data_IF_607661191865
#
_entry.id   IF_607661191865
#
_cell.length_a   1.000
_cell.length_b   1.000
_cell.length_c   1.000
_cell.angle_alpha   90.00
_cell.angle_beta   90.00
_cell.angle_gamma   90.00
#
_symmetry.space_group_name_H-M   'P 1'
#
loop_
_entity.id
_entity.type
_entity.pdbx_description
1 polymer ?
#
# COMPACT_ATOMS: atom_id res chain seq x y z
N UNK A 1 46.45 19.14 19.77
CA UNK A 1 44.93 18.25 20.05
C UNK A 1 44.61 17.26 18.80
N UNK A 2 44.98 15.78 19.57
CA UNK A 2 44.41 14.57 19.09
C UNK A 2 43.45 14.08 19.04
N UNK A 3 43.27 13.24 17.69
CA UNK A 3 41.67 12.96 17.37
C UNK A 3 41.25 11.82 18.41
N UNK A 4 40.01 12.37 18.92
CA UNK A 4 39.40 11.50 19.59
C UNK A 4 39.46 9.74 19.69
N UNK A 5 39.60 9.75 18.22
CA UNK A 5 39.33 8.01 17.80
C UNK A 5 40.95 7.58 17.49
N UNK A 6 41.78 8.81 17.03
CA UNK A 6 42.85 7.91 16.62
C UNK A 6 44.00 9.00 17.35
N UNK A 7 44.71 7.93 18.02
CA UNK A 7 45.66 9.10 19.10
C UNK A 7 47.24 9.66 18.31
N UNK A 8 47.33 9.24 16.74
CA UNK A 8 48.46 9.33 15.82
C UNK A 8 48.09 10.51 15.11
N UNK A 9 46.57 11.02 14.81
CA UNK A 9 46.41 12.06 13.95
C UNK A 9 45.76 13.21 14.77
N UNK A 10 46.57 14.21 14.42
CA UNK A 10 46.10 15.67 14.76
C UNK A 10 44.54 15.37 14.50
N UNK A 11 43.93 16.70 15.61
CA UNK A 11 42.65 16.80 15.19
C UNK A 11 42.62 18.44 14.09
N UNK A 12 41.77 18.41 13.27
CA UNK A 12 41.40 19.45 12.42
C UNK A 12 40.15 20.22 12.28
N UNK A 13 39.04 19.44 12.78
CA UNK A 13 37.87 20.14 13.54
C UNK A 13 37.01 19.42 14.70
N UNK A 14 36.39 20.26 15.16
CA UNK A 14 35.21 19.04 16.28
C UNK A 14 33.92 19.62 15.60
N UNK A 15 33.07 18.29 16.40
CA UNK A 15 32.37 17.45 16.28
C UNK A 15 31.13 18.89 16.37
N UNK A 16 29.90 18.95 15.63
CA UNK A 16 29.04 20.05 15.78
C UNK A 16 28.09 19.01 16.80
N UNK A 17 27.78 17.85 17.10
CA UNK A 17 27.17 17.12 18.48
C UNK A 17 27.46 16.53 19.39
N UNK A 18 28.81 16.90 19.96
CA UNK A 18 29.41 16.07 21.11
C UNK A 18 30.83 17.12 21.42
N UNK A 19 30.94 18.19 20.08
CA UNK A 19 32.24 18.52 20.45
C UNK A 19 33.45 18.18 20.49
N UNK A 20 33.71 16.81 20.43
CA UNK A 20 34.40 16.06 19.97
C UNK A 20 36.06 16.12 19.04
N UNK A 21 36.91 16.69 19.07
CA UNK A 21 38.12 17.00 18.44
C UNK A 21 38.33 15.29 17.28
N UNK A 22 38.32 15.56 16.03
CA UNK A 22 38.24 14.77 14.75
C UNK A 22 39.13 15.35 13.98
N UNK A 23 40.17 13.57 13.34
CA UNK A 23 40.57 14.21 12.08
C UNK A 23 40.00 13.83 10.44
N UNK A 24 40.73 14.72 9.67
CA UNK A 24 40.72 14.61 8.42
C UNK A 24 39.43 13.25 8.20
N UNK A 25 40.04 12.04 8.50
CA UNK A 25 39.26 10.67 8.09
C UNK A 25 37.92 10.35 9.33
N UNK A 26 38.05 11.34 9.87
CA UNK A 26 36.85 10.83 10.84
C UNK A 26 35.68 12.04 11.16
N UNK A 27 35.80 13.10 10.24
CA UNK A 27 35.11 14.19 9.86
C UNK A 27 34.31 13.49 8.50
N UNK A 28 32.70 12.92 8.86
CA UNK A 28 32.14 12.89 8.33
C UNK A 28 31.01 14.44 8.24
N UNK A 29 30.51 14.64 7.04
CA UNK A 29 29.79 15.99 6.27
C UNK A 29 28.70 15.93 6.47
N UNK A 30 27.59 16.41 7.17
CA UNK A 30 26.32 16.69 6.76
C UNK A 30 25.56 17.39 6.67
N UNK A 31 25.40 18.19 5.35
CA UNK A 31 24.87 19.82 4.82
C UNK A 31 26.20 20.85 5.33
N UNK A 32 27.63 19.61 5.23
CA UNK A 32 28.42 20.88 5.48
C UNK A 32 29.13 21.33 6.91
N UNK A 33 28.10 20.57 7.53
CA UNK A 33 28.91 20.31 9.02
C UNK A 33 29.58 18.87 9.41
N UNK A 34 30.01 19.62 10.37
CA UNK A 34 31.21 18.08 10.72
C UNK A 34 30.73 17.36 12.08
N UNK A 35 30.36 15.80 11.93
CA UNK A 35 29.81 14.96 12.92
C UNK A 35 30.63 13.52 12.80
N UNK A 36 31.08 13.29 13.79
CA UNK A 36 31.47 12.04 14.91
C UNK A 36 30.23 10.91 13.89
N UNK A 37 30.86 9.59 13.70
CA UNK A 37 30.05 8.27 13.46
C UNK A 37 28.71 8.33 14.46
N UNK A 38 29.54 8.28 15.61
CA UNK A 38 28.43 8.06 16.91
C UNK A 38 27.36 9.14 16.51
N UNK A 39 28.07 10.58 16.83
CA UNK A 39 26.79 11.45 16.89
C UNK A 39 25.38 11.14 15.54
N UNK A 40 25.86 10.66 14.48
CA UNK A 40 25.09 10.31 13.00
C UNK A 40 24.36 9.41 13.46
N UNK A 41 24.91 8.25 13.65
CA UNK A 41 23.94 7.00 14.42
C UNK A 41 23.12 7.36 15.54
N UNK A 42 23.42 7.86 16.55
CA UNK A 42 22.70 8.70 17.39
C UNK A 42 21.13 9.69 16.79
N UNK A 43 21.89 9.98 15.83
CA UNK A 43 20.82 11.08 15.44
C UNK A 43 19.63 10.31 14.49
N UNK A 44 20.03 9.26 13.84
CA UNK A 44 19.08 8.53 13.01
C UNK A 44 18.27 7.65 14.21
N UNK A 45 18.84 7.04 15.10
CA UNK A 45 18.02 6.32 15.81
C UNK A 45 17.09 7.21 16.93
N UNK A 46 17.42 8.55 17.13
CA UNK A 46 16.43 9.40 17.74
C UNK A 46 15.49 9.62 16.79
N UNK A 47 16.12 9.94 15.69
CA UNK A 47 14.73 9.96 14.24
C UNK A 47 14.00 9.00 13.72
N UNK A 48 14.45 8.08 13.85
CA UNK A 48 13.98 6.58 13.97
C UNK A 48 12.90 6.28 14.81
N UNK A 49 13.13 6.41 16.56
CA UNK A 49 12.03 7.09 17.62
C UNK A 49 10.98 8.16 17.17
N UNK A 50 11.35 9.06 16.85
CA UNK A 50 10.52 10.45 16.70
C UNK A 50 9.47 9.55 15.67
N UNK A 51 9.63 9.42 14.31
CA UNK A 51 9.21 8.86 13.20
C UNK A 51 8.23 7.78 13.63
N UNK A 52 8.71 6.76 14.60
CA UNK A 52 7.53 5.88 14.98
C UNK A 52 6.62 6.42 16.20
N UNK A 53 7.18 7.52 16.74
CA UNK A 53 6.29 7.91 18.15
C UNK A 53 5.04 8.67 17.38
N UNK A 54 5.93 9.69 16.47
CA UNK A 54 4.35 10.55 15.24
C UNK A 54 3.45 9.58 14.50
N UNK A 55 4.15 8.63 14.12
CA UNK A 55 2.81 7.92 13.48
C UNK A 55 2.05 7.25 14.54
N UNK A 56 2.94 6.49 15.58
CA UNK A 56 1.58 6.55 16.72
C UNK A 56 0.80 7.17 16.70
N UNK A 57 1.10 8.79 17.27
CA UNK A 57 0.14 10.26 17.94
C UNK A 57 -0.19 9.83 16.36
N UNK A 58 -0.20 10.03 15.11
CA UNK A 58 -0.76 9.97 13.83
C UNK A 58 -2.11 9.21 13.90
N UNK A 59 -1.86 7.74 13.77
CA UNK A 59 -2.68 7.03 14.17
C UNK A 59 -3.86 6.74 14.70
N UNK A 60 -3.87 7.19 16.28
CA UNK A 60 -4.05 7.22 17.29
C UNK A 60 -5.27 8.52 17.17
N UNK A 61 -4.88 9.44 16.36
CA UNK A 61 -6.24 10.62 16.54
C UNK A 61 -6.64 10.49 14.77
N UNK A 62 -6.42 9.70 14.13
CA UNK A 62 -7.17 9.35 13.22
C UNK A 62 -8.29 8.31 12.97
N UNK A 63 -7.84 7.23 14.01
CA UNK A 63 -9.05 6.13 14.38
C UNK A 63 -9.79 6.29 15.65
N UNK A 64 -11.32 6.76 15.19
CA UNK A 64 -11.59 6.05 16.59
C UNK A 64 -12.93 4.86 16.19
N UNK A 65 -12.49 4.11 17.35
CA UNK A 65 -13.41 2.86 17.52
C UNK A 65 -14.90 3.08 17.58
N UNK A 66 -15.32 3.62 18.17
CA UNK A 66 -16.71 4.18 17.98
C UNK A 66 -17.44 3.97 16.51
N UNK A 67 -16.05 4.68 15.72
CA UNK A 67 -16.50 5.71 14.34
C UNK A 67 -16.23 4.30 13.41
N UNK A 68 -15.31 3.30 13.74
CA UNK A 68 -14.98 1.94 13.28
C UNK A 68 -16.58 0.88 13.73
N UNK A 69 -16.90 1.20 14.97
CA UNK A 69 -18.12 0.17 15.32
C UNK A 69 -19.13 0.57 14.34
N UNK A 70 -19.54 1.88 14.05
CA UNK A 70 -20.98 2.40 13.48
C UNK A 70 -20.60 2.57 12.24
N UNK A 71 -19.77 2.51 11.66
CA UNK A 71 -19.20 1.71 10.07
C UNK A 71 -19.25 0.44 9.74
N UNK A 72 -18.61 -0.84 10.79
CA UNK A 72 -19.50 -2.04 10.12
C UNK A 72 -20.76 -2.05 11.09
N UNK A 73 -21.42 -1.47 11.65
CA UNK A 73 -22.80 -1.65 11.98
C UNK A 73 -23.60 -1.78 10.47
N UNK A 74 -23.15 -0.49 9.55
CA UNK A 74 -23.66 0.16 8.37
C UNK A 74 -23.62 -1.24 7.44
N UNK A 75 -22.36 -1.51 7.16
CA UNK A 75 -21.89 -2.75 6.36
C UNK A 75 -21.09 -3.81 7.03
N UNK A 76 -20.69 -4.81 7.12
CA UNK A 76 -20.25 -5.86 7.31
C UNK A 76 -19.00 -5.53 6.66
N UNK A 77 -17.37 -5.28 7.40
CA UNK A 77 -16.08 -5.36 6.90
C UNK A 77 -16.00 -3.70 6.36
N UNK A 78 -17.00 -2.90 6.41
CA UNK A 78 -16.42 -1.07 6.65
C UNK A 78 -16.01 -0.68 7.21
N UNK A 79 -16.08 -1.18 8.41
CA UNK A 79 -15.09 -0.97 10.19
C UNK A 79 -13.76 -1.28 9.90
N UNK A 80 -13.52 -2.18 9.30
CA UNK A 80 -11.82 -2.75 9.13
C UNK A 80 -11.24 -1.78 8.04
N UNK A 81 -11.89 -1.20 6.49
CA UNK A 81 -11.53 -0.91 5.64
C UNK A 81 -11.06 0.44 6.51
N UNK A 82 -11.98 1.19 6.91
CA UNK A 82 -11.54 2.44 7.91
C UNK A 82 -10.33 2.13 9.01
N UNK A 83 -10.12 1.16 9.76
CA UNK A 83 -8.79 0.86 9.94
C UNK A 83 -7.75 0.73 9.12
N UNK A 84 -7.51 0.80 7.83
CA UNK A 84 -6.94 0.34 7.06
C UNK A 84 -6.62 -0.76 6.51
N UNK A 85 -7.17 -1.88 6.90
CA UNK A 85 -7.33 -3.23 6.71
C UNK A 85 -8.19 -3.46 5.57
N UNK A 86 -7.67 -3.53 4.46
CA UNK A 86 -8.56 -3.91 3.37
C UNK A 86 -9.16 -5.64 3.12
N UNK A 87 -7.67 -6.44 3.26
CA UNK A 87 -8.11 -7.80 3.40
C UNK A 87 -9.32 -8.55 4.50
N UNK A 88 -9.17 -7.91 5.29
CA UNK A 88 -9.77 -8.20 6.68
C UNK A 88 -11.31 -7.84 6.08
N UNK A 89 -11.77 -6.53 5.32
CA UNK A 89 -12.80 -5.53 4.67
C UNK A 89 -13.44 -6.57 3.43
N UNK A 90 -12.86 -7.33 2.70
CA UNK A 90 -13.16 -8.08 1.83
C UNK A 90 -13.13 -9.39 2.46
N UNK A 91 -13.08 -9.95 3.44
CA UNK A 91 -13.26 -11.58 3.84
C UNK A 91 -14.72 -11.28 4.51
N UNK A 92 -14.73 -10.36 5.14
CA UNK A 92 -16.04 -10.16 5.81
C UNK A 92 -16.97 -9.92 5.25
N UNK A 93 -16.87 -8.84 4.24
CA UNK A 93 -18.04 -9.03 2.99
C UNK A 93 -17.98 -9.80 2.17
N UNK A 94 -17.41 -10.75 1.71
CA UNK A 94 -17.52 -11.66 0.85
C UNK A 94 -18.59 -12.99 1.69
N UNK A 95 -17.93 -13.29 3.35
CA UNK A 95 -18.87 -14.32 4.13
C UNK A 95 -20.15 -13.33 4.03
N UNK A 96 -20.35 -12.38 4.34
CA UNK A 96 -21.88 -11.35 4.50
C UNK A 96 -22.53 -12.23 3.42
N UNK A 97 -21.86 -11.43 2.18
CA UNK A 97 -22.52 -11.90 0.96
C UNK A 97 -23.17 -13.12 0.40
N UNK A 98 -21.75 -13.84 1.12
CA UNK A 98 -22.34 -15.59 0.84
C UNK A 98 -23.47 -16.11 1.45
N UNK A 99 -23.43 -15.28 2.57
CA UNK A 99 -24.28 -16.05 3.96
C UNK A 99 -25.80 -15.21 3.67
N UNK A 100 -26.24 -14.06 3.03
CA UNK A 100 -27.22 -13.58 2.88
C UNK A 100 -27.75 -14.27 1.94
N UNK A 101 -26.44 -14.32 0.77
CA UNK A 101 -27.57 -15.30 -0.98
C UNK A 101 -27.92 -16.40 -0.38
N UNK A 102 -27.62 -17.03 0.39
CA UNK A 102 -27.93 -18.77 1.33
C UNK A 102 -28.96 -18.46 1.99
N UNK A 103 -29.45 -17.52 2.90
CA UNK A 103 -30.06 -16.92 3.80
C UNK A 103 -31.42 -17.03 2.34
N UNK A 104 -31.51 -15.91 1.34
CA UNK A 104 -32.74 -15.82 0.40
C UNK A 104 -32.67 -17.15 -0.01
N UNK A 105 -31.95 -18.06 -0.67
CA UNK A 105 -31.87 -19.11 -1.36
C UNK A 105 -32.74 -20.59 -0.35
N UNK A 106 -32.57 -20.29 0.84
CA UNK A 106 -32.44 -21.61 1.03
C UNK A 106 -33.61 -21.48 2.24
N UNK A 107 -34.14 -19.97 2.46
CA UNK A 107 -35.44 -19.87 3.59
C UNK A 107 -34.83 -20.56 5.08
N UNK A 108 -33.94 -20.86 5.42
CA UNK A 108 -33.88 -21.52 6.66
C UNK A 108 -32.93 -20.75 7.43
N UNK A 109 -33.99 -20.49 8.73
CA UNK A 109 -33.24 -19.47 9.83
C UNK A 109 -31.59 -19.77 10.36
N UNK A 110 -31.13 -20.62 10.26
CA UNK A 110 -29.99 -21.00 10.82
C UNK A 110 -29.00 -19.91 9.57
N UNK A 111 -29.17 -19.80 8.30
CA UNK A 111 -28.48 -18.60 7.63
C UNK A 111 -28.57 -17.38 8.12
N UNK A 112 -30.19 -17.06 8.86
CA UNK A 112 -30.08 -15.76 9.42
C UNK A 112 -29.95 -15.39 10.54
N UNK A 113 -29.54 -16.05 11.03
CA UNK A 113 -28.83 -16.24 12.62
C UNK A 113 -27.28 -16.02 12.21
N UNK A 114 -26.76 -17.23 11.37
CA UNK A 114 -25.31 -16.51 10.79
C UNK A 114 -24.93 -15.71 10.52
N UNK A 115 -25.65 -14.95 9.35
CA UNK A 115 -25.65 -13.60 8.67
C UNK A 115 -25.61 -12.52 9.84
N UNK A 116 -26.63 -12.45 11.29
CA UNK A 116 -26.31 -11.80 11.90
C UNK A 116 -25.20 -11.77 13.12
N UNK A 117 -25.11 -12.97 13.35
CA UNK A 117 -23.89 -13.43 13.99
C UNK A 117 -22.52 -13.34 13.42
N UNK A 118 -22.01 -13.06 12.11
CA UNK A 118 -20.91 -12.15 11.32
C UNK A 118 -21.21 -10.96 11.74
N UNK A 119 -22.33 -10.20 11.45
CA UNK A 119 -22.54 -9.18 11.47
C UNK A 119 -21.95 -8.44 12.87
N UNK A 120 -22.55 -8.73 13.84
CA UNK A 120 -21.99 -8.49 15.73
C UNK A 120 -20.88 -8.53 15.69
N UNK A 121 -20.33 -9.82 14.80
CA UNK A 121 -18.56 -10.59 15.18
C UNK A 121 -17.81 -9.29 14.59
N UNK A 122 -18.23 -8.63 13.06
CA UNK A 122 -17.34 -7.58 12.39
C UNK A 122 -17.44 -6.79 13.11
N UNK A 123 -18.44 -6.06 14.06
CA UNK A 123 -18.39 -4.91 14.95
C UNK A 123 -17.74 -5.05 15.79
N UNK A 124 -17.49 -6.11 16.48
CA UNK A 124 -16.72 -6.23 17.97
C UNK A 124 -15.40 -6.25 16.90
N UNK A 125 -14.98 -7.17 15.98
CA UNK A 125 -13.52 -7.65 15.24
C UNK A 125 -13.10 -5.78 14.97
N UNK A 126 -13.56 -5.10 14.34
CA UNK A 126 -13.02 -3.59 14.32
C UNK A 126 -12.93 -3.05 15.20
N UNK A 127 -14.06 -2.93 16.40
CA UNK A 127 -13.73 -2.45 17.86
C UNK A 127 -12.34 -2.72 18.31
N UNK A 128 -11.98 -3.66 18.51
CA UNK A 128 -11.08 -4.94 18.75
C UNK A 128 -10.05 -4.47 18.39
N UNK A 129 -9.57 -4.19 16.51
CA UNK A 129 -9.08 -3.60 15.87
C UNK A 129 -8.50 -2.16 16.53
N UNK A 130 -9.09 -1.51 16.12
CA UNK A 130 -9.44 -0.15 16.29
C UNK A 130 -8.43 0.25 17.74
N UNK A 131 -8.73 -0.40 18.87
CA UNK A 131 -8.05 -0.35 19.81
C UNK A 131 -6.79 -0.90 19.87
N UNK A 132 -6.95 -1.56 19.37
CA UNK A 132 -4.75 -2.33 19.41
C UNK A 132 -4.18 -1.46 18.53
N UNK A 133 -4.78 -0.53 17.11
CA UNK A 133 -3.94 0.22 15.98
C UNK A 133 -3.84 1.66 17.52
N UNK A 134 -4.37 2.01 18.32
CA UNK A 134 -4.14 3.15 18.96
C UNK A 134 -3.08 2.87 20.08
N UNK A 135 -3.13 1.61 20.55
CA UNK A 135 -1.97 1.55 21.84
C UNK A 135 -0.70 1.11 20.35
N UNK A 136 -0.83 1.46 19.01
CA UNK A 136 0.55 1.18 18.52
C UNK A 136 1.05 -0.08 18.54
N UNK A 137 -0.07 -1.15 18.47
CA UNK A 137 0.11 -2.69 18.06
C UNK A 137 0.26 -2.98 16.58
N UNK A 138 1.41 -3.46 15.63
CA UNK A 138 0.92 -3.54 14.56
C UNK A 138 0.01 -4.10 14.07
N UNK A 139 -1.04 -4.10 13.41
CA UNK A 139 -2.01 -4.77 12.70
C UNK A 139 -1.56 -5.89 12.59
N UNK A 140 -1.76 -7.11 12.67
CA UNK A 140 -0.98 -8.71 12.37
C UNK A 140 -1.14 -9.54 11.51
N UNK A 141 0.31 -9.93 11.33
CA UNK A 141 0.93 -10.55 10.15
C UNK A 141 0.05 -11.55 9.69
N UNK A 142 -1.30 -11.45 10.33
CA UNK A 142 -2.35 -12.31 8.93
C UNK A 142 -2.55 -11.27 7.75
N UNK A 143 -2.53 -10.18 8.29
CA UNK A 143 -2.87 -9.87 6.88
C UNK A 143 -1.72 -9.68 5.55
N UNK A 144 -0.29 -9.96 6.23
CA UNK A 144 0.98 -10.61 5.16
C UNK A 144 0.11 -11.30 3.87
N UNK A 145 -0.28 -12.72 4.94
CA UNK A 145 -0.43 -14.21 4.57
C UNK A 145 -1.78 -14.00 3.41
N UNK A 146 -2.90 -12.94 3.64
CA UNK A 146 -4.13 -13.30 2.84
C UNK A 146 -3.59 -11.98 1.47
N UNK A 147 -2.69 -11.03 1.91
CA UNK A 147 -2.35 -10.09 1.00
C UNK A 147 -1.39 -10.61 -0.17
N UNK A 148 -0.33 -11.75 0.26
CA UNK A 148 0.67 -12.31 -0.70
C UNK A 148 -0.26 -13.15 -1.59
N UNK A 149 -1.21 -14.05 -0.84
CA UNK A 149 -2.27 -15.54 -1.61
C UNK A 149 -3.25 -14.17 -2.68
N UNK A 150 -3.86 -12.98 -2.88
CA UNK A 150 -4.06 -11.71 -3.39
C UNK A 150 -3.17 -11.41 -4.64
N UNK A 151 -1.83 -11.16 -4.35
CA UNK A 151 -1.13 -10.73 -5.05
C UNK A 151 -0.62 -12.13 -6.43
N UNK A 152 -0.05 -13.00 -5.72
CA UNK A 152 -0.11 -14.32 -6.63
C UNK A 152 -0.71 -14.82 -7.41
N UNK A 153 -2.15 -14.15 -7.82
CA UNK A 153 -3.02 -14.61 -8.81
C UNK A 153 -4.34 -13.36 -8.44
N UNK A 154 -3.72 -12.05 -9.21
CA UNK A 154 -4.91 -11.31 -9.35
C UNK A 154 -6.32 -11.20 -9.96
N UNK A 155 -6.11 -11.82 -10.98
CA UNK A 155 -6.93 -11.91 -12.23
C UNK A 155 -8.20 -13.32 -11.76
N UNK A 156 -7.48 -14.78 -10.70
CA UNK A 156 -8.78 -15.36 -10.11
C UNK A 156 -9.36 -14.46 -9.00
N UNK A 157 -8.93 -14.29 -8.21
CA UNK A 157 -9.89 -13.54 -7.11
C UNK A 157 -10.79 -12.09 -7.68
N UNK A 158 -10.05 -11.34 -8.67
CA UNK A 158 -11.19 -10.21 -9.67
C UNK A 158 -12.63 -11.11 -10.22
N UNK A 159 -11.90 -12.46 -10.50
CA UNK A 159 -13.07 -13.24 -11.55
C UNK A 159 -14.20 -13.50 -10.57
N UNK A 160 -13.39 -13.98 -9.17
CA UNK A 160 -14.33 -14.89 -8.21
C UNK A 160 -15.30 -13.57 -7.85
N UNK A 161 -14.95 -12.01 -7.38
CA UNK A 161 -15.72 -10.85 -7.02
C UNK A 161 -16.40 -10.45 -8.11
N UNK A 162 -16.52 -10.78 -9.57
CA UNK A 162 -17.63 -10.79 -10.82
C UNK A 162 -18.16 -11.47 -10.68
N UNK A 163 -18.30 -12.74 -10.77
CA UNK A 163 -18.87 -14.18 -10.28
C UNK A 163 -19.90 -13.91 -9.16
N UNK A 164 -19.52 -13.61 -7.98
CA UNK A 164 -20.16 -13.72 -6.79
C UNK A 164 -21.26 -11.66 -6.61
N UNK A 165 -20.67 -10.62 -7.42
CA UNK A 165 -21.47 -9.52 -7.74
C UNK A 165 -22.36 -9.75 -8.65
N UNK A 166 -22.07 -10.31 -9.73
CA UNK A 166 -22.84 -10.69 -11.08
C UNK A 166 -24.06 -11.30 -10.44
N UNK A 167 -24.05 -12.45 -9.43
CA UNK A 167 -25.08 -13.33 -8.86
C UNK A 167 -26.15 -12.53 -8.05
N UNK A 168 -25.26 -11.77 -7.02
CA UNK A 168 -25.93 -10.95 -6.11
C UNK A 168 -26.90 -10.06 -6.85
N UNK A 169 -26.31 -9.01 -7.89
CA UNK A 169 -26.78 -8.41 -8.84
C UNK A 169 -28.30 -9.01 -9.29
N UNK A 170 -28.24 -10.08 -10.21
CA UNK A 170 -29.12 -10.93 -10.72
C UNK A 170 -30.34 -11.35 -10.01
N UNK A 171 -29.71 -11.84 -8.73
CA UNK A 171 -30.86 -11.86 -7.67
C UNK A 171 -32.00 -11.01 -6.87
N UNK A 172 -31.11 -9.78 -6.66
CA UNK A 172 -32.07 -8.36 -6.51
C UNK A 172 -33.12 -7.87 -7.45
N UNK A 173 -32.08 -8.50 -9.14
CA UNK A 173 -33.29 -8.09 -10.36
C UNK A 173 -34.33 -9.02 -10.29
N UNK A 174 -34.67 -10.23 -9.99
CA UNK A 174 -35.52 -11.47 -10.20
C UNK A 174 -36.81 -10.93 -9.80
N UNK A 175 -36.52 -10.29 -8.47
CA UNK A 175 -37.31 -10.16 -7.29
C UNK A 175 -38.35 -8.39 -7.40
N UNK A 176 -38.32 -7.38 -7.94
CA UNK A 176 -38.91 -6.22 -8.49
C UNK A 176 -39.61 -6.04 -10.25
N UNK A 177 -40.57 -6.04 -10.12
CA UNK A 177 -41.52 -5.28 -11.36
C UNK A 177 -40.51 -4.91 -12.72
N UNK A 178 -40.41 -5.59 -13.39
CA UNK A 178 -39.94 -5.48 -14.67
C UNK A 178 -39.39 -4.31 -16.03
N UNK A 179 -39.72 -3.42 -15.00
CA UNK A 179 -39.15 -1.77 -16.35
C UNK A 179 -37.68 -1.53 -16.25
N UNK A 180 -36.43 -1.38 -15.43
CA UNK A 180 -35.53 -0.55 -16.00
C UNK A 180 -34.70 -1.64 -15.93
N UNK A 181 -35.30 -2.88 -17.08
CA UNK A 181 -34.62 -4.06 -16.92
C UNK A 181 -33.13 -4.68 -17.66
N UNK A 182 -33.22 -3.79 -18.85
CA UNK A 182 -31.82 -4.11 -19.87
C UNK A 182 -30.74 -3.19 -20.07
N UNK A 183 -31.32 -1.65 -19.86
CA UNK A 183 -30.69 -0.52 -20.68
C UNK A 183 -29.10 -0.50 -19.08
N UNK A 184 -29.27 -0.85 -18.15
CA UNK A 184 -28.22 -0.62 -16.80
C UNK A 184 -27.07 -1.78 -16.76
N UNK A 185 -27.31 -2.70 -17.23
CA UNK A 185 -26.65 -3.94 -17.15
C UNK A 185 -25.77 -4.32 -18.67
N UNK A 186 -26.47 -3.79 -19.64
CA UNK A 186 -25.88 -3.16 -20.97
C UNK A 186 -24.65 -2.22 -20.54
N UNK A 187 -25.16 -1.06 -20.58
CA UNK A 187 -24.20 0.21 -19.88
C UNK A 187 -22.98 -0.02 -18.99
N UNK A 188 -23.37 -0.91 -17.80
CA UNK A 188 -22.11 -1.68 -17.09
C UNK A 188 -21.11 -2.41 -17.98
N UNK A 189 -21.84 -3.41 -18.65
CA UNK A 189 -21.07 -4.56 -19.44
C UNK A 189 -19.92 -3.34 -20.48
N UNK A 190 -20.93 -2.60 -20.85
CA UNK A 190 -19.92 -1.68 -22.00
C UNK A 190 -19.04 -0.73 -21.07
N UNK A 191 -19.42 -0.45 -20.19
CA UNK A 191 -18.38 -0.24 -19.61
C UNK A 191 -16.74 -0.74 -18.66
N UNK A 192 -17.45 -2.00 -18.83
CA UNK A 192 -16.51 -3.23 -18.28
C UNK A 192 -15.47 -3.23 -19.22
N UNK A 193 -16.14 -3.46 -20.49
CA UNK A 193 -15.15 -3.74 -21.41
C UNK A 193 -14.46 -2.96 -22.22
N UNK A 194 -14.79 -1.43 -22.10
CA UNK A 194 -14.27 -0.18 -22.53
C UNK A 194 -12.55 -0.13 -21.09
N UNK A 195 -12.80 -0.10 -20.07
CA UNK A 195 -11.74 -0.52 -19.04
C UNK A 195 -11.01 -1.04 -19.67
N UNK A 196 -11.50 -2.13 -19.69
CA UNK A 196 -10.63 -3.73 -19.91
C UNK A 196 -10.01 -2.96 -21.56
N UNK A 197 -10.74 -2.81 -22.55
CA UNK A 197 -10.01 -2.31 -23.58
C UNK A 197 -8.82 -1.39 -23.61
N UNK A 198 -9.18 -0.34 -22.96
CA UNK A 198 -8.53 0.74 -22.57
C UNK A 198 -6.94 -0.13 -22.17
N UNK A 199 -7.15 -0.51 -20.74
CA UNK A 199 -5.81 -1.14 -20.16
C UNK A 199 -4.92 -2.06 -21.42
N UNK A 200 -5.63 -2.86 -22.07
CA UNK A 200 -5.03 -3.58 -23.53
C UNK A 200 -4.25 -2.68 -23.68
N UNK A 201 -4.96 -1.66 -24.25
CA UNK A 201 -4.34 -0.67 -25.25
C UNK A 201 -3.29 0.23 -24.62
N UNK A 202 -3.02 0.72 -23.35
CA UNK A 202 -2.25 1.46 -22.69
C UNK A 202 -0.67 0.43 -22.60
N UNK A 203 -1.23 -1.08 -22.45
CA UNK A 203 0.16 -1.83 -22.17
C UNK A 203 0.72 -2.15 -23.63
N UNK A 204 0.15 -2.22 -24.49
CA UNK A 204 0.56 -2.53 -26.36
C UNK A 204 1.15 -0.99 -26.04
N UNK A 205 0.50 0.02 -25.93
CA UNK A 205 1.26 1.28 -26.06
C UNK A 205 2.81 1.59 -25.31
N UNK A 206 2.64 1.21 -24.23
CA UNK A 206 4.33 0.96 -23.48
C UNK A 206 5.05 0.04 -23.80
N UNK A 207 4.85 -1.17 -24.43
CA UNK A 207 5.89 -1.94 -25.23
C UNK A 207 6.17 -1.54 -25.68
N UNK A 208 5.64 -1.24 -26.81
CA UNK A 208 5.73 -0.59 -28.22
C UNK A 208 6.24 0.90 -28.14
N UNK A 209 6.42 1.69 -27.27
CA UNK A 209 7.03 2.86 -26.25
C UNK A 209 8.60 2.30 -26.03
N UNK A 210 8.40 1.11 -25.07
CA UNK A 210 9.96 0.60 -24.70
C UNK A 210 10.51 -0.21 -25.55
N UNK A 211 10.50 -0.35 -26.85
CA UNK A 211 10.97 -1.14 -27.79
C UNK A 211 11.52 -0.03 -28.95
N UNK A 212 11.44 1.49 -28.85
CA UNK A 212 11.89 2.42 -29.81
C UNK A 212 12.91 3.40 -28.46
N UNK A 213 12.75 3.04 -27.01
CA UNK A 213 13.77 3.87 -26.74
C UNK A 213 15.64 2.90 -27.22
N UNK A 214 16.29 4.28 -27.72
CA UNK A 214 17.45 4.07 -28.35
C UNK A 214 18.07 3.64 -27.07
N UNK A 215 18.99 2.05 -27.01
CA UNK A 215 19.81 2.33 -25.66
C UNK A 215 21.21 2.89 -25.59
N UNK A 216 20.65 3.95 -24.86
CA UNK A 216 22.02 4.49 -24.18
C UNK A 216 22.29 3.59 -23.04
N UNK A 217 22.93 2.74 -23.74
CA UNK A 217 24.39 2.19 -23.11
C UNK A 217 25.84 3.04 -22.68
N UNK A 218 25.49 3.55 -21.74
CA UNK A 218 26.59 4.20 -21.24
C UNK A 218 27.77 2.74 -20.84
N UNK A 219 28.41 2.42 -22.09
CA UNK A 219 29.64 1.79 -21.75
C UNK A 219 30.84 2.92 -22.06
N UNK A 220 31.45 2.99 -20.84
CA UNK A 220 32.56 3.13 -20.24
C UNK A 220 33.66 3.40 -21.72
N UNK A 221 34.36 4.64 -22.22
CA UNK A 221 35.66 4.50 -22.22
C UNK A 221 36.07 3.79 -23.48
N UNK A 222 35.72 4.22 -24.39
CA UNK A 222 37.26 5.11 -25.94
C UNK A 222 36.46 6.20 -26.30
N UNK A 223 37.73 7.15 -26.15
CA UNK A 223 37.76 8.44 -26.81
C UNK A 223 38.41 8.14 -28.07
N UNK A 224 38.31 7.76 -29.62
CA UNK A 224 38.61 8.29 -30.39
C UNK A 224 38.43 9.32 -31.08
N UNK A 225 39.43 10.59 -31.27
CA UNK A 225 39.47 11.70 -31.38
C UNK A 225 39.28 11.11 -32.93
N UNK A 226 38.38 12.12 -33.97
CA UNK A 226 38.23 12.10 -35.21
C UNK A 226 39.15 13.29 -35.65
N UNK A 227 40.20 12.86 -36.14
CA UNK A 227 40.53 14.06 -37.20
C UNK A 227 39.36 14.88 -37.81
N UNK A 228 39.83 16.12 -38.10
CA UNK A 228 39.04 17.22 -38.90
C UNK A 228 39.53 17.11 -40.31
N UNK A 229 38.50 17.39 -41.05
CA UNK A 229 39.03 17.36 -42.86
C UNK A 229 40.11 19.03 -42.85
N UNK A 230 41.25 18.66 -42.89
CA UNK A 230 41.92 19.87 -43.79
C UNK A 230 41.15 20.08 -45.17
N UNK A 231 40.99 21.74 -44.81
CA UNK A 231 39.56 22.41 -46.40
C UNK A 231 41.02 22.68 -46.87
N UNK A 232 41.76 22.70 -47.63
CA UNK A 232 42.97 22.98 -48.72
C UNK A 232 41.66 23.97 -49.41
N UNK A 233 42.02 24.82 -49.18
CA UNK A 233 41.66 26.57 -50.68
C UNK A 233 42.91 27.19 -50.68
N UNK A 234 43.31 27.31 -52.11
CA UNK A 234 44.24 28.00 -52.45
C UNK A 234 45.16 29.26 -51.54
#
# INVERSE_FOLDING_TARGET
MNCAYHAENSAVVNCHGCGKPLCRACDHRVKGFPFCENCIVTGIELLKIRNQASNADFVKRRISPVVSVIFSLICPGLGAAYNGQLSKALVHFAIFVSLFQLALATSSPIFVFGFMGVWIFAAIDAWRTAQMLRVGLPPAVAEDWIMRHFQGNPKAWALLLIILGSTLLFQGFFHLKLIPRVILPVVLIAFGIYIWLEQTRKKSAETTAEQFKPSTSFKTGEFKIREGPERDFQ
#
